data_IF_418427528737
#
_entry.id   IF_418427528737
#
_cell.length_a   1.000
_cell.length_b   1.000
_cell.length_c   1.000
_cell.angle_alpha   90.00
_cell.angle_beta   90.00
_cell.angle_gamma   90.00
#
_symmetry.space_group_name_H-M   'P 1'
#
loop_
_entity.id
_entity.type
_entity.pdbx_description
1 polymer ?
#
# COMPACT_ATOMS: atom_id res chain seq x y z
N UNK A 1 9.06 9.40 -10.15
CA UNK A 1 9.92 10.05 -8.78
C UNK A 1 10.43 11.05 -9.21
N UNK A 2 11.44 12.26 -8.25
CA UNK A 2 11.94 13.06 -8.66
C UNK A 2 13.42 12.80 -7.71
N UNK A 3 14.42 13.18 -7.96
CA UNK A 3 15.29 13.17 -6.95
C UNK A 3 16.23 14.88 -7.47
N UNK A 4 16.07 15.15 -6.25
CA UNK A 4 16.89 16.58 -6.33
C UNK A 4 18.58 16.77 -6.42
N UNK A 5 19.38 17.54 -7.00
CA UNK A 5 20.34 16.96 -8.02
C UNK A 5 21.43 18.21 -6.89
N UNK A 6 20.93 18.91 -6.00
CA UNK A 6 21.54 20.48 -5.86
C UNK A 6 20.57 21.59 -6.09
N UNK A 7 19.99 21.28 -7.36
CA UNK A 7 19.72 22.79 -8.37
C UNK A 7 18.54 22.58 -9.04
N UNK A 8 17.89 21.07 -9.07
CA UNK A 8 16.77 20.83 -9.89
C UNK A 8 16.33 19.71 -9.52
N UNK A 9 15.00 19.42 -9.56
CA UNK A 9 14.55 18.08 -9.31
C UNK A 9 14.40 17.36 -10.92
N UNK A 10 14.80 16.33 -10.80
CA UNK A 10 14.99 15.52 -12.02
C UNK A 10 14.18 14.23 -11.86
N UNK A 11 13.61 13.83 -12.90
CA UNK A 11 12.66 12.70 -12.80
C UNK A 11 13.67 11.16 -12.97
N UNK A 12 13.18 10.13 -12.23
CA UNK A 12 13.87 9.43 -11.90
C UNK A 12 12.97 8.19 -12.30
N UNK A 13 13.08 7.62 -12.99
CA UNK A 13 12.54 6.01 -13.67
C UNK A 13 10.98 6.67 -14.64
N UNK A 14 10.08 5.60 -15.41
CA UNK A 14 9.14 6.08 -15.92
C UNK A 14 7.92 6.34 -15.40
N UNK A 15 7.19 6.69 -15.63
CA UNK A 15 5.95 7.25 -15.25
C UNK A 15 4.61 5.60 -14.85
N UNK A 16 4.28 5.61 -13.57
CA UNK A 16 3.29 4.70 -13.29
C UNK A 16 2.04 5.38 -13.56
N UNK A 17 1.00 4.45 -14.14
CA UNK A 17 -0.27 4.59 -14.46
C UNK A 17 -1.14 3.14 -13.91
N UNK A 18 -2.30 3.66 -13.29
CA UNK A 18 -3.49 2.73 -12.88
C UNK A 18 -4.06 2.00 -14.37
N UNK A 19 -4.43 0.95 -14.15
CA UNK A 19 -5.31 0.78 -15.48
C UNK A 19 -6.63 0.84 -15.23
N UNK A 20 -7.43 1.08 -14.61
CA UNK A 20 -8.59 1.62 -14.58
C UNK A 20 -9.06 2.90 -14.68
N UNK A 21 -9.93 3.81 -15.18
CA UNK A 21 -10.20 4.66 -14.61
C UNK A 21 -11.11 4.97 -13.57
N UNK A 22 -11.00 6.10 -12.95
CA UNK A 22 -11.50 6.21 -11.77
C UNK A 22 -10.83 5.07 -10.08
N UNK A 23 -10.37 4.52 -10.34
CA UNK A 23 -9.74 3.49 -9.71
C UNK A 23 -8.82 3.93 -8.47
N UNK A 24 -8.44 5.19 -8.60
CA UNK A 24 -7.61 6.42 -7.49
C UNK A 24 -6.65 5.60 -7.41
N UNK A 25 -5.47 4.93 -8.32
CA UNK A 25 -4.34 4.43 -8.32
C UNK A 25 -3.28 5.97 -8.32
N UNK A 26 -2.23 5.69 -7.11
CA UNK A 26 -1.94 6.76 -6.52
C UNK A 26 -2.24 7.37 -5.43
N UNK A 27 -3.40 7.52 -4.85
CA UNK A 27 -4.39 8.06 -3.56
C UNK A 27 -3.50 7.98 -2.47
N UNK A 28 -2.47 6.48 -2.81
CA UNK A 28 -1.73 6.35 -0.92
C UNK A 28 -0.81 6.03 -1.45
N UNK A 29 0.72 6.73 -1.19
CA UNK A 29 1.54 5.87 -1.48
C UNK A 29 3.17 6.44 -0.23
N UNK A 30 4.01 5.49 -0.27
CA UNK A 30 5.21 5.21 0.64
C UNK A 30 6.28 4.91 0.06
N UNK A 31 7.76 5.15 0.34
CA UNK A 31 8.77 4.69 -0.17
C UNK A 31 9.74 3.81 1.01
N UNK A 32 10.51 3.34 0.47
CA UNK A 32 11.56 2.58 1.63
C UNK A 32 12.80 3.48 1.70
N UNK A 33 13.93 3.62 2.11
CA UNK A 33 14.83 4.50 3.14
C UNK A 33 15.73 4.56 1.78
N UNK A 34 16.06 3.87 0.92
CA UNK A 34 16.97 3.83 0.15
C UNK A 34 16.49 4.66 -1.46
N UNK A 35 14.78 4.54 -1.24
CA UNK A 35 14.28 5.16 -2.70
C UNK A 35 13.84 4.09 -3.54
N UNK A 36 14.55 3.04 -3.60
CA UNK A 36 14.21 1.63 -4.65
C UNK A 36 13.38 1.02 -4.45
N UNK A 37 12.64 1.00 -3.50
CA UNK A 37 11.23 0.53 -3.69
C UNK A 37 9.67 1.37 -3.28
N UNK A 38 8.78 1.08 -3.96
CA UNK A 38 8.12 2.50 -3.03
C UNK A 38 6.64 0.99 -3.32
N UNK A 39 5.29 1.66 -2.46
CA UNK A 39 4.09 0.96 -2.35
C UNK A 39 3.02 1.86 -2.89
N UNK A 40 1.77 1.50 -4.20
CA UNK A 40 1.06 2.50 -4.12
C UNK A 40 -0.40 1.62 -4.13
N UNK A 41 -1.29 2.71 -3.58
CA UNK A 41 -2.83 1.95 -3.73
C UNK A 41 -3.36 2.77 -4.52
N UNK A 42 -4.60 1.87 -4.51
CA UNK A 42 -5.74 1.77 -5.51
C UNK A 42 -6.75 1.83 -5.03
N UNK A 43 -7.76 2.35 -3.73
CA UNK A 43 -8.47 2.08 -3.16
C UNK A 43 -9.94 1.59 -3.91
N UNK A 44 -10.02 2.18 -5.21
CA UNK A 44 -11.45 2.02 -5.70
C UNK A 44 -11.10 0.90 -6.88
N UNK A 45 -10.04 0.27 -7.09
CA UNK A 45 -9.65 -0.57 -8.34
C UNK A 45 -10.52 -1.94 -8.00
N UNK A 46 -11.15 -2.25 -9.16
CA UNK A 46 -12.22 -3.41 -9.09
C UNK A 46 -11.23 -5.34 -9.35
N UNK A 47 -10.00 -5.26 -9.51
CA UNK A 47 -9.81 -6.73 -9.79
C UNK A 47 -9.83 -7.37 -8.76
N UNK A 48 -9.94 -7.15 -7.03
CA UNK A 48 -10.65 -7.52 -6.30
C UNK A 48 -12.29 -8.24 -6.14
N UNK A 49 -13.13 -7.70 -6.76
CA UNK A 49 -14.33 -7.29 -6.17
C UNK A 49 -14.33 -5.64 -6.69
N UNK A 50 -15.85 -5.48 -6.70
CA UNK A 50 -16.79 -3.39 -6.74
C UNK A 50 -16.03 -2.61 -5.94
N UNK A 51 -15.03 -2.06 -6.28
CA UNK A 51 -13.95 -0.61 -5.33
C UNK A 51 -13.35 -1.85 -4.02
N UNK A 52 -13.25 -3.33 -4.24
CA UNK A 52 -12.33 -3.95 -2.73
C UNK A 52 -10.62 -3.17 -3.23
N UNK A 53 -10.63 -2.49 -4.06
CA UNK A 53 -8.93 -1.54 -4.01
C UNK A 53 -8.02 -2.84 -4.44
N UNK A 54 -6.49 -2.31 -4.83
CA UNK A 54 -5.09 -2.72 -4.81
C UNK A 54 -4.50 -2.07 -4.26
N UNK A 55 -3.03 -2.70 -4.08
CA UNK A 55 -2.04 -2.37 -3.86
C UNK A 55 -0.81 -2.53 -4.75
N UNK A 56 -0.11 -1.88 -5.57
CA UNK A 56 1.20 -2.66 -5.86
C UNK A 56 2.28 -1.91 -5.49
N UNK A 57 3.69 -2.96 -5.56
CA UNK A 57 4.78 -2.58 -5.15
C UNK A 57 5.67 -2.40 -6.56
N UNK A 58 6.58 -1.47 -6.51
CA UNK A 58 7.18 -1.56 -7.61
C UNK A 58 8.80 -1.28 -7.31
N UNK A 59 10.20 -1.97 -7.69
CA UNK A 59 11.07 -2.01 -7.71
C UNK A 59 12.17 -1.01 -8.64
N UNK A 60 13.01 0.08 -8.50
CA UNK A 60 13.90 0.88 -9.93
C UNK A 60 14.44 -0.16 -10.08
N UNK A 61 14.47 -0.70 -11.11
CA UNK A 61 15.73 -1.54 -12.25
C UNK A 61 16.32 -0.66 -12.83
N UNK A 62 17.72 -0.32 -12.78
CA UNK A 62 18.24 0.74 -13.76
C UNK A 62 17.34 1.86 -13.31
N UNK A 63 16.74 2.19 -14.61
CA UNK A 63 16.08 3.50 -14.91
C UNK A 63 14.49 2.88 -14.98
N UNK A 64 13.76 1.58 -14.41
CA UNK A 64 12.47 1.68 -15.02
C UNK A 64 11.88 0.98 -13.74
N UNK A 65 10.99 1.58 -13.48
CA UNK A 65 10.19 1.19 -12.04
C UNK A 65 9.31 -0.23 -12.58
N UNK A 66 9.74 -1.32 -11.97
CA UNK A 66 9.00 -2.93 -12.68
C UNK A 66 8.22 -3.02 -11.46
N UNK A 67 7.24 -3.81 -11.38
CA UNK A 67 6.57 -4.02 -9.95
C UNK A 67 6.91 -5.50 -9.85
N UNK A 68 7.06 -5.53 -8.37
CA UNK A 68 7.84 -6.88 -7.68
C UNK A 68 6.02 -7.76 -6.87
N UNK A 69 6.43 -9.05 -7.35
CA UNK A 69 5.83 -9.84 -6.77
C UNK A 69 3.91 -9.56 -7.52
N UNK A 70 3.19 -10.33 -6.85
CA UNK A 70 1.72 -10.39 -6.91
C UNK A 70 1.22 -8.85 -7.01
N UNK A 71 -0.04 -8.41 -6.94
CA UNK A 71 -1.09 -7.35 -6.98
C UNK A 71 -1.48 -7.86 -5.59
N UNK A 72 -1.57 -7.07 -4.09
CA UNK A 72 -2.09 -7.39 -3.28
C UNK A 72 -3.77 -6.81 -3.99
N UNK A 73 -4.75 -7.97 -3.47
CA UNK A 73 -5.96 -7.42 -3.40
C UNK A 73 -6.91 -7.12 -2.51
N UNK A 74 -8.31 -6.29 -1.94
CA UNK A 74 -8.71 -6.39 -1.02
C UNK A 74 -9.62 -7.52 -0.46
N UNK A 75 -10.05 -8.20 -1.59
CA UNK A 75 -11.01 -9.89 -1.62
C UNK A 75 -12.39 -9.70 -1.07
N UNK A 76 -12.52 -8.60 -1.16
CA UNK A 76 -14.54 -8.13 -0.62
C UNK A 76 -14.27 -6.82 -1.58
N UNK A 77 -15.53 -6.93 -1.51
CA UNK A 77 -16.54 -5.30 -2.15
C UNK A 77 -16.44 -4.33 -1.59
N UNK A 78 -16.28 -3.55 -1.38
CA UNK A 78 -15.80 -1.89 -0.64
C UNK A 78 -14.66 -1.98 0.16
N UNK A 79 -14.34 -3.22 0.58
CA UNK A 79 -13.30 -3.24 1.17
C UNK A 79 -12.04 -1.61 1.25
N UNK A 80 -11.39 -1.24 -0.01
CA UNK A 80 -11.27 -0.13 -0.23
C UNK A 80 -10.01 -0.21 0.07
N UNK A 81 -9.24 -1.46 -0.28
CA UNK A 81 -7.41 -2.14 -0.14
C UNK A 81 -6.78 -1.10 -0.20
N UNK A 82 -5.21 -0.29 0.26
CA UNK A 82 -4.82 0.58 -0.47
C UNK A 82 -5.48 1.84 -0.15
N UNK A 83 -6.26 2.25 0.34
CA UNK A 83 -6.57 3.31 1.20
C UNK A 83 -5.63 3.96 2.10
N UNK A 84 -4.81 3.13 2.75
CA UNK A 84 -3.61 3.44 3.75
C UNK A 84 -2.58 2.37 3.13
N UNK A 85 -1.15 2.68 3.05
CA UNK A 85 0.05 1.64 2.59
C UNK A 85 1.48 2.50 3.57
N UNK A 86 1.95 1.41 4.05
CA UNK A 86 3.55 2.00 4.41
C UNK A 86 4.33 0.79 4.16
N UNK A 87 5.47 1.03 4.01
CA UNK A 87 6.68 -0.07 3.94
C UNK A 87 7.90 0.11 4.89
N UNK A 88 8.52 -0.97 4.77
CA UNK A 88 10.00 -1.02 5.82
C UNK A 88 11.23 -0.21 4.95
N UNK A 89 12.10 -0.17 5.50
CA UNK A 89 13.50 0.68 5.35
C UNK A 89 13.97 0.39 3.88
N UNK A 90 13.46 -1.55 4.35
CA UNK A 90 14.60 -2.15 3.33
C UNK A 90 13.47 -3.26 2.35
N UNK A 91 12.33 -2.40 2.11
CA UNK A 91 11.19 -2.62 1.66
C UNK A 91 11.16 -3.95 1.58
N UNK A 92 11.05 -4.97 2.16
CA UNK A 92 10.52 -6.31 2.79
C UNK A 92 9.34 -6.73 3.40
N UNK A 93 8.90 -5.25 3.87
CA UNK A 93 7.68 -5.75 4.61
C UNK A 93 6.78 -4.56 4.18
N UNK A 94 5.37 -4.80 4.05
CA UNK A 94 4.38 -3.94 3.82
C UNK A 94 2.92 -4.03 4.49
N UNK A 95 2.43 -2.93 4.87
CA UNK A 95 1.17 -2.69 5.21
C UNK A 95 -0.07 -2.36 4.48
N UNK A 96 -0.94 -2.60 4.61
CA UNK A 96 -2.40 -2.36 4.13
C UNK A 96 -3.56 -2.29 4.49
N UNK A 97 -4.21 -1.07 4.71
CA UNK A 97 -5.51 -0.62 5.22
C UNK A 97 -6.85 -0.45 4.36
N UNK A 98 -7.79 -1.29 5.19
CA UNK A 98 -8.81 -1.54 4.37
C UNK A 98 -10.22 -0.65 4.94
N UNK A 99 -10.44 0.17 5.17
CA UNK A 99 -11.12 0.98 5.78
C UNK A 99 -12.45 0.94 6.26
N UNK A 100 -13.10 0.56 4.99
CA UNK A 100 -14.70 -0.57 4.70
C UNK A 100 -14.77 -1.71 5.71
N UNK A 101 -13.57 -2.65 6.00
CA UNK A 101 -14.19 -3.63 6.01
C UNK A 101 -14.91 -4.01 7.76
N UNK A 102 -15.99 -5.15 7.46
CA UNK A 102 -16.88 -5.29 8.20
C UNK A 102 -17.87 -4.16 8.89
N UNK A 103 -18.92 -3.43 7.94
CA UNK A 103 -19.22 -2.46 8.78
C UNK A 103 -18.81 -1.22 9.06
N UNK A 104 -17.42 -0.73 8.14
CA UNK A 104 -16.68 0.17 8.60
C UNK A 104 -15.50 0.17 9.94
N UNK A 105 -15.48 -1.34 10.68
CA UNK A 105 -14.51 -1.20 11.76
C UNK A 105 -13.46 -0.92 11.01
N UNK A 106 -13.06 -1.81 9.59
CA UNK A 106 -11.65 -1.41 9.35
C UNK A 106 -10.98 -2.36 9.33
N UNK A 107 -9.86 -2.48 8.92
CA UNK A 107 -8.83 -3.52 8.83
C UNK A 107 -7.15 -3.05 8.29
N UNK A 108 -6.15 -4.11 8.78
CA UNK A 108 -4.94 -4.01 8.65
C UNK A 108 -4.46 -5.21 7.97
N UNK A 109 -4.02 -5.35 7.13
CA UNK A 109 -3.07 -6.21 6.75
C UNK A 109 -1.47 -6.04 6.76
N UNK A 110 -0.78 -7.14 6.86
CA UNK A 110 0.91 -6.91 6.54
C UNK A 110 0.99 -7.89 5.89
N UNK A 111 2.24 -7.78 5.13
CA UNK A 111 2.73 -8.81 3.83
C UNK A 111 4.49 -8.68 4.15
N UNK A 112 5.03 -10.01 3.90
CA UNK A 112 6.08 -10.05 3.90
C UNK A 112 6.55 -10.27 2.09
N UNK A 113 8.11 -10.16 1.57
CA UNK A 113 8.13 -10.20 0.55
C UNK A 113 8.81 -11.79 0.28
N UNK A 114 8.16 -12.52 0.03
CA UNK A 114 8.89 -14.04 0.15
C UNK A 114 9.45 -14.83 -1.06
N UNK A 115 10.32 -15.04 -1.67
CA UNK A 115 10.71 -14.69 -3.13
C UNK A 115 9.76 -13.90 -3.83
N UNK A 116 9.24 -14.23 -4.69
CA UNK A 116 8.14 -13.20 -6.03
C UNK A 116 7.02 -13.37 -5.39
N UNK A 117 6.67 -13.01 -3.90
CA UNK A 117 5.42 -13.12 -4.10
C UNK A 117 4.98 -12.25 -2.29
N UNK A 118 4.36 -11.40 -2.70
CA UNK A 118 3.99 -10.84 -0.94
C UNK A 118 2.72 -11.93 -0.25
N UNK A 119 3.52 -12.40 0.71
CA UNK A 119 2.59 -13.37 1.51
C UNK A 119 2.37 -12.85 2.78
N UNK A 120 1.00 -13.08 3.25
CA UNK A 120 0.48 -12.11 4.66
C UNK A 120 0.86 -12.74 5.91
N UNK A 121 1.56 -11.79 6.65
CA UNK A 121 2.15 -12.25 7.84
C UNK A 121 1.39 -11.61 8.78
N UNK A 122 1.23 -12.74 10.21
CA UNK A 122 0.39 -12.30 11.58
C UNK A 122 -0.79 -12.74 10.92
N UNK A 123 -1.75 -12.39 11.68
CA UNK A 123 -3.09 -12.25 11.84
C UNK A 123 -3.67 -10.82 11.28
N UNK A 124 -4.67 -10.63 10.94
CA UNK A 124 -5.45 -9.64 10.28
C UNK A 124 -5.89 -9.00 11.79
N UNK A 125 -5.52 -7.43 11.66
CA UNK A 125 -5.77 -6.27 12.78
C UNK A 125 -6.78 -5.89 12.48
N UNK A 126 -8.08 -5.93 13.22
CA UNK A 126 -9.08 -5.43 12.73
C UNK A 126 -9.74 -4.35 14.13
N UNK A 127 -10.03 -3.30 13.24
CA UNK A 127 -10.88 -2.35 14.38
C UNK A 127 -11.89 -2.94 15.18
N UNK A 128 -12.29 -2.29 16.69
CA UNK A 128 -13.00 -2.92 17.32
C UNK A 128 -14.69 -2.55 17.36
N UNK A 129 -14.59 -1.38 16.68
CA UNK A 129 -16.04 -0.81 16.65
C UNK A 129 -16.65 -0.39 15.64
N UNK A 130 -17.93 -0.90 14.80
CA UNK A 130 -18.16 -0.05 13.63
C UNK A 130 -18.33 1.30 13.60
N UNK A 131 -18.31 1.74 12.27
CA UNK A 131 -17.86 3.20 11.95
C UNK A 131 -16.64 4.23 12.53
N UNK A 132 -15.25 2.97 12.85
CA UNK A 132 -14.40 3.50 14.07
C UNK A 132 -13.06 4.14 12.30
N UNK A 133 -13.51 3.02 11.24
CA UNK A 133 -12.66 3.21 10.00
C UNK A 133 -11.10 3.13 10.55
N UNK A 134 -11.15 2.15 11.16
CA UNK A 134 -9.58 1.50 11.67
C UNK A 134 -8.92 1.08 9.91
N UNK A 135 -7.21 1.74 10.10
CA UNK A 135 -6.52 1.11 9.71
C UNK A 135 -6.65 2.34 7.86
N UNK A 136 -7.60 3.81 8.36
CA UNK A 136 -7.58 4.90 7.40
C UNK A 136 -6.39 5.50 7.34
N UNK A 137 -5.85 5.23 8.58
CA UNK A 137 -4.05 5.65 8.34
C UNK A 137 -2.79 4.86 9.09
N UNK A 138 -1.80 4.50 8.25
CA UNK A 138 -0.96 3.89 8.88
C UNK A 138 0.16 3.72 9.04
N UNK A 139 1.45 3.93 9.98
CA UNK A 139 2.65 4.22 9.57
C UNK A 139 3.52 3.35 9.94
N UNK A 140 4.79 2.37 9.29
CA UNK A 140 5.73 1.33 9.77
C UNK A 140 6.87 2.18 10.14
N UNK A 141 7.49 1.35 11.06
CA UNK A 141 9.32 1.97 11.79
C UNK A 141 9.61 1.83 10.52
N UNK A 142 11.25 1.47 10.47
CA UNK A 142 11.61 1.04 9.73
C UNK A 142 12.30 0.21 9.67
N UNK A 143 12.29 -0.84 10.76
CA UNK A 143 12.10 -2.31 11.03
C UNK A 143 11.29 -3.04 10.12
N UNK A 144 10.33 -2.41 10.02
CA UNK A 144 8.87 -3.32 9.60
C UNK A 144 8.64 -3.61 10.84
N UNK A 145 8.82 -3.94 12.39
CA UNK A 145 8.50 -4.39 13.39
C UNK A 145 7.51 -3.43 14.25
N UNK A 146 7.01 -2.62 13.91
CA UNK A 146 6.13 -1.53 14.72
C UNK A 146 4.94 -1.26 13.94
N UNK A 147 3.45 -0.82 14.15
CA UNK A 147 2.66 0.07 13.53
C UNK A 147 2.28 0.62 14.41
N UNK A 148 1.93 2.38 14.28
CA UNK A 148 0.55 2.85 14.58
C UNK A 148 -0.13 3.16 13.56
N UNK A 149 -1.28 2.31 14.01
CA UNK A 149 -2.64 2.89 13.36
C UNK A 149 -3.46 3.59 14.23
N UNK A 150 -3.83 4.80 13.94
CA UNK A 150 -5.06 5.86 14.65
C UNK A 150 -6.69 5.10 14.34
N UNK A 151 -7.31 5.73 15.64
CA UNK A 151 -8.36 5.36 15.27
C UNK A 151 -9.50 6.70 14.96
N UNK A 152 -10.75 6.85 14.03
CA UNK A 152 -11.53 7.88 13.93
C UNK A 152 -12.74 7.99 14.83
N UNK A 153 -12.94 8.87 15.74
CA UNK A 153 -14.39 8.69 16.33
C UNK A 153 -15.19 9.78 16.09
#
# INVERSE_FOLDING_TARGET
MFDWDGSAWNQVGNDLHGLGTDDRFGYNVSISATGSKIIVGAYWDDDGGTNSGTVKIYELVGSTWTQIGNTIVGGGSYYEAGYAVSISADGSRVAVGMRRFSSYKGLVKVYDLVGSTWTQVGANIIGEASNDYFGSSIVMNDAGTRLLIPIRK
#
